data_IF_631107293715
#
_entry.id   IF_631107293715
#
_cell.length_a   1.000
_cell.length_b   1.000
_cell.length_c   1.000
_cell.angle_alpha   90.00
_cell.angle_beta   90.00
_cell.angle_gamma   90.00
#
_symmetry.space_group_name_H-M   'P 1'
#
loop_
_entity.id
_entity.type
_entity.pdbx_description
1 polymer ?
#
# COMPACT_ATOMS: atom_id res chain seq x y z
N UNK A 1 0.14 -17.42 -2.98
CA UNK A 1 -0.15 -16.58 -1.99
C UNK A 1 0.26 -15.15 -3.02
N UNK A 2 -0.84 -14.66 -3.13
CA UNK A 2 -0.60 -13.53 -3.91
C UNK A 2 0.19 -11.91 -3.14
N UNK A 3 0.72 -12.12 -2.18
CA UNK A 3 1.99 -11.35 -1.75
C UNK A 3 2.77 -11.76 -1.93
N UNK A 4 2.90 -13.02 -2.42
CA UNK A 4 4.50 -13.63 -2.80
C UNK A 4 4.57 -13.09 -4.66
N UNK A 5 3.47 -13.21 -5.37
CA UNK A 5 3.56 -12.87 -6.57
C UNK A 5 3.92 -11.18 -6.81
N UNK A 6 3.29 -10.51 -5.92
CA UNK A 6 3.93 -8.81 -5.21
C UNK A 6 4.70 -7.94 -4.47
N UNK A 7 5.43 -9.13 -3.99
CA UNK A 7 6.49 -9.19 -3.16
C UNK A 7 5.98 -7.89 -2.02
N UNK A 8 5.07 -8.17 -1.60
CA UNK A 8 5.33 -7.26 0.00
C UNK A 8 4.49 -7.54 0.71
N UNK A 9 5.09 -6.73 2.16
CA UNK A 9 4.71 -7.66 3.14
C UNK A 9 3.64 -6.26 4.00
N UNK A 10 2.46 -6.51 4.90
CA UNK A 10 1.85 -5.97 6.03
C UNK A 10 2.76 -6.02 7.02
N UNK A 11 2.61 -5.07 7.92
CA UNK A 11 4.06 -4.26 8.52
C UNK A 11 3.04 -3.54 9.59
N UNK A 12 2.70 -3.54 10.80
CA UNK A 12 2.28 -3.25 11.83
C UNK A 12 3.34 -2.85 13.09
N UNK A 13 3.96 -1.46 12.59
CA UNK A 13 5.00 -0.86 13.08
C UNK A 13 4.56 -0.35 14.87
N UNK A 14 5.25 0.76 15.05
CA UNK A 14 4.92 1.31 16.42
C UNK A 14 4.28 2.61 15.79
N UNK A 15 3.88 3.12 14.94
CA UNK A 15 2.80 4.35 14.53
C UNK A 15 1.70 3.64 14.46
N UNK A 16 1.92 2.52 13.58
CA UNK A 16 0.48 1.84 13.17
C UNK A 16 -0.44 1.19 14.63
N UNK A 17 0.54 0.74 15.82
CA UNK A 17 0.11 0.48 16.84
C UNK A 17 -0.59 1.64 17.98
N UNK A 18 0.26 2.80 17.81
CA UNK A 18 0.05 3.89 18.23
C UNK A 18 -1.10 4.77 17.73
N UNK A 19 -1.26 4.58 16.78
CA UNK A 19 -2.85 5.35 15.56
C UNK A 19 -3.74 3.92 16.26
N UNK A 20 -3.86 3.07 16.20
CA UNK A 20 -5.12 2.18 16.90
C UNK A 20 -5.83 2.62 18.26
N UNK A 21 -4.41 3.11 19.16
CA UNK A 21 -5.12 3.50 20.66
C UNK A 21 -5.53 4.75 20.25
N UNK A 22 -5.67 5.90 19.11
CA UNK A 22 -6.60 6.73 18.57
C UNK A 22 -7.48 6.60 17.25
N UNK A 23 -7.87 5.65 17.51
CA UNK A 23 -8.88 5.17 16.51
C UNK A 23 -8.46 5.36 14.67
N UNK A 24 -6.88 5.44 14.83
CA UNK A 24 -6.92 5.50 13.46
C UNK A 24 -6.02 4.09 12.79
N UNK A 25 -6.97 3.99 11.92
CA UNK A 25 -6.86 2.39 11.39
C UNK A 25 -6.17 2.20 9.99
N UNK A 26 -4.50 1.94 10.42
CA UNK A 26 -3.58 2.76 9.47
C UNK A 26 -3.06 1.53 9.40
N UNK A 27 -2.79 0.77 7.92
CA UNK A 27 -1.24 -0.25 7.96
C UNK A 27 -0.44 -0.04 7.10
N UNK A 28 0.98 -0.46 7.11
CA UNK A 28 1.99 -0.39 6.26
C UNK A 28 2.18 -1.34 5.24
N UNK A 29 2.44 -0.91 4.22
CA UNK A 29 2.71 -2.01 3.10
C UNK A 29 3.73 -1.49 2.56
N UNK A 30 5.24 -2.63 2.85
CA UNK A 30 6.08 -2.51 2.43
C UNK A 30 6.76 -3.04 1.18
N UNK A 31 7.03 -2.91 0.10
CA UNK A 31 7.74 -3.76 -0.84
C UNK A 31 9.18 -4.24 -0.44
N UNK A 32 9.32 -5.75 -0.94
CA UNK A 32 10.58 -5.93 -0.91
C UNK A 32 10.88 -7.00 -2.08
N UNK A 33 10.88 -7.03 -3.21
CA UNK A 33 11.62 -7.30 -4.65
C UNK A 33 13.28 -7.05 -4.65
N UNK A 34 13.51 -7.85 -3.94
CA UNK A 34 14.94 -7.51 -3.87
C UNK A 34 15.72 -7.97 -5.22
N UNK A 35 14.91 -8.65 -6.31
CA UNK A 35 15.78 -9.15 -7.66
C UNK A 35 16.10 -8.30 -8.35
N UNK A 36 17.14 -7.80 -8.32
CA UNK A 36 18.79 -7.63 -9.39
C UNK A 36 18.02 -6.46 -10.04
N UNK A 37 17.16 -6.34 -10.80
CA UNK A 37 16.61 -5.20 -12.03
C UNK A 37 15.96 -3.72 -11.12
N UNK A 38 16.31 -3.72 -9.71
CA UNK A 38 16.40 -2.40 -9.11
C UNK A 38 17.42 -2.23 -9.59
N UNK A 39 18.10 -1.07 -10.58
CA UNK A 39 18.88 -0.72 -10.63
C UNK A 39 19.13 0.95 -10.21
N UNK A 40 17.81 1.29 -9.58
CA UNK A 40 17.99 2.57 -9.09
C UNK A 40 17.50 2.65 -7.77
N UNK A 41 17.29 2.14 -6.51
CA UNK A 41 17.56 2.31 -5.27
C UNK A 41 15.78 2.22 -5.06
N UNK A 42 14.86 1.47 -5.40
CA UNK A 42 13.51 1.44 -5.30
C UNK A 42 13.09 0.69 -4.59
N UNK A 43 13.20 1.02 -3.60
CA UNK A 43 12.61 0.59 -2.69
C UNK A 43 11.52 1.32 -1.70
N UNK A 44 10.12 0.96 -1.61
CA UNK A 44 9.54 1.66 -1.05
C UNK A 44 8.55 0.84 -0.31
N UNK A 45 7.53 1.96 0.28
CA UNK A 45 6.68 1.81 1.70
C UNK A 45 5.26 2.89 1.54
N UNK A 46 4.11 2.70 1.97
CA UNK A 46 2.84 3.40 1.81
C UNK A 46 1.86 2.98 3.01
N UNK A 47 1.62 4.25 3.52
CA UNK A 47 0.61 4.00 4.85
C UNK A 47 -0.68 4.03 3.89
N UNK A 48 -1.74 3.07 4.43
CA UNK A 48 -3.03 2.92 3.64
C UNK A 48 -3.99 2.34 4.89
N UNK A 49 -5.37 3.42 5.06
CA UNK A 49 -6.47 2.99 6.11
C UNK A 49 -6.70 1.42 5.64
N UNK A 50 -6.78 0.88 6.71
CA UNK A 50 -7.03 -1.30 6.36
C UNK A 50 -8.53 -1.56 5.83
N UNK A 51 -9.26 -0.22 5.61
CA UNK A 51 -10.46 -0.24 4.93
C UNK A 51 -10.32 -0.64 2.97
N UNK A 52 -9.25 -0.11 2.83
CA UNK A 52 -8.53 0.15 1.30
C UNK A 52 -7.68 -0.46 0.88
N UNK A 53 -7.10 -1.97 1.80
CA UNK A 53 -6.57 -3.14 1.55
C UNK A 53 -6.76 -3.71 0.55
N UNK A 54 -8.35 -3.59 -0.18
CA UNK A 54 -8.81 -4.22 -1.24
C UNK A 54 -8.03 -3.88 -2.50
N UNK A 55 -8.57 -2.14 -2.43
CA UNK A 55 -7.98 -1.35 -3.13
C UNK A 55 -6.34 -1.49 -3.92
N UNK A 56 -5.83 -1.68 -2.89
CA UNK A 56 -4.69 -1.82 -2.83
C UNK A 56 -3.73 -2.78 -3.63
N UNK A 57 -4.84 -4.06 -3.30
CA UNK A 57 -4.46 -5.51 -4.24
C UNK A 57 -4.97 -5.36 -5.60
N UNK A 58 -6.39 -4.37 -5.81
CA UNK A 58 -6.87 -4.92 -7.21
C UNK A 58 -5.68 -3.63 -8.08
N UNK A 59 -5.10 -2.43 -7.30
CA UNK A 59 -4.21 -1.87 -8.54
C UNK A 59 -3.26 -2.40 -8.35
N UNK A 60 -2.55 -3.47 -7.66
CA UNK A 60 -1.76 -4.30 -8.05
C UNK A 60 -1.58 -5.44 -8.97
N UNK A 61 -2.84 -5.96 -8.86
CA UNK A 61 -3.87 -6.51 -9.79
C UNK A 61 -3.66 -6.11 -11.55
N UNK A 62 -3.78 -4.70 -11.17
CA UNK A 62 -4.11 -4.20 -12.66
C UNK A 62 -2.98 -3.88 -13.28
N UNK A 63 -1.78 -3.16 -12.76
CA UNK A 63 -0.24 -3.06 -12.83
C UNK A 63 0.12 -4.68 -13.30
N UNK A 64 0.37 -5.74 -13.13
CA UNK A 64 0.76 -7.18 -13.66
C UNK A 64 -0.14 -7.02 -14.73
N UNK A 65 -1.48 -7.00 -15.07
CA UNK A 65 -2.13 -7.37 -16.34
C UNK A 65 -1.73 -6.43 -17.12
N UNK A 66 -1.41 -5.08 -16.93
CA UNK A 66 -1.29 -3.91 -18.06
C UNK A 66 0.36 -3.81 -18.03
N UNK A 67 1.26 -4.87 -17.67
CA UNK A 67 2.99 -5.44 -17.55
C UNK A 67 3.80 -3.90 -17.33
N UNK A 68 2.85 -2.99 -16.24
CA UNK A 68 3.60 -1.83 -15.83
C UNK A 68 4.24 -2.25 -14.42
N UNK A 69 4.79 -1.43 -14.06
CA UNK A 69 6.04 -1.50 -12.70
C UNK A 69 4.78 -1.72 -11.68
N UNK A 70 4.92 -3.32 -11.05
CA UNK A 70 3.93 -3.42 -9.56
C UNK A 70 4.22 -2.70 -8.62
N UNK A 71 5.78 -1.93 -8.59
CA UNK A 71 6.07 -1.12 -7.36
C UNK A 71 5.26 0.34 -7.33
N UNK A 72 4.73 0.60 -8.70
CA UNK A 72 4.70 2.23 -8.98
C UNK A 72 3.66 2.59 -7.91
N UNK A 73 2.95 2.15 -6.84
CA UNK A 73 2.11 2.73 -6.14
C UNK A 73 2.83 3.21 -4.89
N UNK A 74 3.69 2.13 -4.97
CA UNK A 74 5.03 2.08 -3.47
C UNK A 74 6.03 2.53 -3.84
N UNK A 75 6.29 3.46 -4.54
CA UNK A 75 7.26 4.36 -4.66
C UNK A 75 6.98 5.47 -4.15
N UNK A 76 8.14 6.14 -3.19
CA UNK A 76 8.51 7.30 -3.14
C UNK A 76 9.65 8.13 -3.64
N UNK A 77 9.04 9.40 -4.12
CA UNK A 77 9.70 10.09 -4.97
C UNK A 77 10.45 11.04 -4.27
N UNK A 78 10.27 11.34 -2.76
CA UNK A 78 10.57 11.94 -1.87
C UNK A 78 11.54 11.79 -0.95
N UNK A 79 11.76 12.20 0.23
CA UNK A 79 12.08 12.02 1.37
C UNK A 79 11.79 10.59 2.21
N UNK A 80 12.04 10.04 2.88
CA UNK A 80 11.12 9.02 3.84
C UNK A 80 10.20 9.57 5.12
N UNK A 81 10.28 10.28 5.08
CA UNK A 81 9.89 11.05 6.42
C UNK A 81 8.10 11.65 5.50
N UNK A 82 8.21 11.97 4.34
CA UNK A 82 7.17 12.15 3.85
C UNK A 82 5.74 11.06 3.85
N UNK A 83 6.33 9.75 3.66
CA UNK A 83 5.29 8.71 3.80
C UNK A 83 4.90 8.27 5.71
N UNK A 84 5.89 9.25 5.96
CA UNK A 84 5.06 8.87 7.46
C UNK A 84 4.26 9.80 7.78
N UNK A 85 3.61 10.38 7.03
CA UNK A 85 3.07 11.51 7.17
C UNK A 85 1.57 10.83 5.63
N UNK A 86 1.57 11.17 5.08
CA UNK A 86 1.65 11.00 3.63
C UNK A 86 0.35 9.11 3.45
N UNK A 87 -0.69 9.24 3.57
CA UNK A 87 -2.08 8.33 4.02
C UNK A 87 -2.14 7.78 2.37
N UNK A 88 -1.91 6.83 1.36
CA UNK A 88 -2.38 6.55 0.32
C UNK A 88 -3.74 6.44 0.19
N UNK A 89 -4.23 7.22 -0.75
CA UNK A 89 -5.64 8.04 -0.98
C UNK A 89 -6.65 6.66 -2.27
N UNK A 90 -5.75 5.94 -2.57
CA UNK A 90 -5.90 5.06 -3.88
C UNK A 90 -5.89 5.45 -5.15
N UNK A 91 -5.99 4.45 -5.71
CA UNK A 91 -5.70 4.73 -7.57
C UNK A 91 -7.17 5.46 -7.94
N UNK A 92 -7.09 6.57 -7.97
CA UNK A 92 -7.87 7.63 -9.14
C UNK A 92 -8.39 6.89 -10.98
N UNK A 93 -7.43 6.02 -11.23
CA UNK A 93 -7.96 5.55 -12.28
C UNK A 93 -8.67 4.10 -12.22
N UNK A 94 -9.03 3.64 -11.31
CA UNK A 94 -10.06 2.85 -10.92
C UNK A 94 -11.31 2.89 -10.22
N UNK A 95 -12.75 2.07 -10.63
CA UNK A 95 -13.52 2.57 -10.19
C UNK A 95 -13.79 2.94 -8.59
N UNK A 96 -14.05 3.75 -7.85
CA UNK A 96 -14.16 3.54 -6.34
C UNK A 96 -14.95 2.37 -5.70
N UNK A 97 -14.40 1.40 -4.70
CA UNK A 97 -15.30 0.21 -4.38
C UNK A 97 -15.50 0.80 -2.76
N UNK A 98 -14.92 1.89 -1.96
CA UNK A 98 -15.38 2.15 -0.93
C UNK A 98 -17.01 2.27 -0.48
N UNK A 99 -17.51 2.56 -1.48
CA UNK A 99 -19.13 2.02 -1.05
C UNK A 99 -19.58 0.92 -0.41
N UNK A 100 -18.87 0.00 -0.02
CA UNK A 100 -18.74 -1.54 0.36
C UNK A 100 -17.42 -1.58 1.34
N UNK A 101 -16.86 -1.05 1.37
CA UNK A 101 -15.42 -1.25 2.75
C UNK A 101 -15.79 -0.88 3.65
N UNK A 102 -16.98 0.47 4.25
CA UNK A 102 -17.46 0.41 5.22
C UNK A 102 -18.02 -0.67 5.68
N UNK A 103 -17.50 -1.81 6.85
CA UNK A 103 -18.54 -2.73 7.89
C UNK A 103 -19.30 -1.71 8.40
N UNK A 104 -20.55 -1.77 8.54
CA UNK A 104 -21.00 -1.06 9.69
C UNK A 104 -20.88 -1.90 10.78
N UNK A 105 -20.43 -1.09 11.93
CA UNK A 105 -20.40 -1.50 13.00
C UNK A 105 -21.47 -1.03 13.84
N UNK A 106 -22.32 -1.79 14.68
CA UNK A 106 -23.46 -1.24 15.28
C UNK A 106 -23.73 -0.74 16.44
#
# INVERSE_FOLDING_TARGET
>A
MAGAKFCFALVADKAVLDGIARNEFVVKAVSYDWGGQIQDGRWGWVRLETGRLLELWEALLLTDLQSTNKHYWMKCDGPESDLETDIWTGDWSVPCLDIHSEVYTN
#
